data_IF_778712976874
#
_entry.id   IF_778712976874
#
_cell.length_a   1.000
_cell.length_b   1.000
_cell.length_c   1.000
_cell.angle_alpha   90.00
_cell.angle_beta   90.00
_cell.angle_gamma   90.00
#
_symmetry.space_group_name_H-M   'P 1'
#
loop_
_entity.id
_entity.type
_entity.pdbx_description
1 polymer ?
#
# COMPACT_ATOMS: atom_id res chain seq x y z
N UNK A 1 12.80 -24.23 -19.55
CA UNK A 1 13.46 -24.21 -20.46
C UNK A 1 14.32 -23.36 -21.07
N UNK A 2 13.69 -22.05 -21.12
CA UNK A 2 14.20 -20.61 -22.29
C UNK A 2 15.21 -20.41 -21.18
N UNK A 3 16.04 -20.13 -20.03
CA UNK A 3 17.28 -20.68 -19.17
C UNK A 3 18.05 -21.56 -19.73
N UNK A 4 17.80 -22.29 -19.88
CA UNK A 4 18.75 -23.68 -20.34
C UNK A 4 19.03 -23.03 -22.24
N UNK A 5 18.55 -23.13 -22.89
CA UNK A 5 18.30 -21.83 -24.27
C UNK A 5 19.85 -21.03 -24.77
N UNK A 6 19.75 -19.86 -23.71
CA UNK A 6 20.43 -18.89 -23.09
C UNK A 6 21.53 -18.95 -22.65
N UNK A 7 21.80 -20.56 -22.03
CA UNK A 7 23.35 -20.89 -21.42
C UNK A 7 23.56 -21.22 -22.87
N UNK A 8 23.12 -22.44 -23.47
CA UNK A 8 23.23 -23.05 -24.53
C UNK A 8 23.89 -22.17 -25.92
N UNK A 9 23.26 -21.62 -25.97
CA UNK A 9 23.21 -20.05 -26.75
C UNK A 9 24.82 -19.67 -26.43
N UNK A 10 24.72 -19.18 -25.28
CA UNK A 10 26.47 -18.65 -25.14
C UNK A 10 27.46 -19.50 -25.17
N UNK A 11 27.35 -20.64 -24.69
CA UNK A 11 27.95 -21.53 -24.79
C UNK A 11 29.16 -22.04 -26.46
N UNK A 12 27.66 -22.00 -27.06
CA UNK A 12 27.87 -22.15 -28.99
C UNK A 12 28.71 -21.06 -29.36
N UNK A 13 28.35 -20.01 -29.10
CA UNK A 13 29.22 -18.56 -29.20
C UNK A 13 30.49 -18.98 -28.71
N UNK A 14 30.58 -19.40 -27.56
CA UNK A 14 32.01 -19.83 -27.17
C UNK A 14 32.71 -20.38 -27.72
N UNK A 15 32.21 -21.71 -28.15
CA UNK A 15 33.00 -22.39 -28.92
C UNK A 15 33.30 -21.85 -30.50
N UNK A 16 32.96 -21.18 -30.88
CA UNK A 16 33.19 -20.84 -32.09
C UNK A 16 34.17 -19.65 -32.09
N UNK A 17 33.58 -18.78 -30.95
CA UNK A 17 35.12 -17.78 -30.25
C UNK A 17 36.51 -18.43 -30.34
N UNK A 18 36.96 -19.48 -30.19
CA UNK A 18 37.56 -20.46 -30.18
C UNK A 18 38.77 -20.59 -31.40
N UNK A 19 37.66 -20.06 -32.52
CA UNK A 19 38.38 -20.51 -33.88
C UNK A 19 38.31 -18.72 -34.46
N UNK A 20 37.88 -17.79 -33.46
CA UNK A 20 37.84 -16.40 -34.23
C UNK A 20 38.53 -15.05 -33.85
N UNK A 21 38.64 -14.37 -35.02
CA UNK A 21 39.65 -13.18 -34.73
C UNK A 21 39.54 -12.26 -33.68
N UNK A 22 40.51 -11.62 -32.95
CA UNK A 22 40.67 -10.99 -31.80
C UNK A 22 39.25 -9.50 -32.05
N UNK A 23 39.38 -9.11 -33.28
CA UNK A 23 38.36 -8.02 -33.23
C UNK A 23 36.73 -8.68 -33.11
N UNK A 24 36.43 -10.23 -33.57
CA UNK A 24 35.08 -10.31 -32.90
C UNK A 24 34.63 -10.65 -31.43
N UNK A 25 35.94 -11.35 -30.98
CA UNK A 25 35.81 -10.86 -29.72
C UNK A 25 35.56 -9.57 -28.63
N UNK A 26 36.58 -8.74 -29.23
CA UNK A 26 36.24 -7.32 -28.81
C UNK A 26 35.47 -7.01 -29.04
N UNK A 27 34.32 -7.24 -30.50
CA UNK A 27 33.29 -6.75 -30.37
C UNK A 27 31.93 -7.10 -29.71
N UNK A 28 32.28 -8.19 -29.25
CA UNK A 28 30.82 -8.44 -28.45
C UNK A 28 31.48 -8.23 -26.49
N UNK A 29 32.72 -7.96 -26.12
CA UNK A 29 33.22 -7.22 -25.40
C UNK A 29 32.77 -6.27 -25.29
N UNK A 30 32.42 -5.18 -26.03
CA UNK A 30 31.99 -3.95 -26.03
C UNK A 30 29.99 -3.90 -25.82
N UNK A 31 29.39 -5.07 -26.99
CA UNK A 31 28.61 -5.15 -26.39
C UNK A 31 27.92 -5.29 -24.92
N UNK A 32 28.86 -6.51 -24.51
CA UNK A 32 28.77 -6.71 -22.90
C UNK A 32 28.74 -5.85 -21.89
N UNK A 33 29.45 -4.17 -22.14
CA UNK A 33 29.70 -3.54 -21.82
C UNK A 33 29.03 -2.37 -21.81
N UNK A 34 27.98 -2.13 -23.43
CA UNK A 34 27.22 -1.32 -23.53
C UNK A 34 25.76 -2.04 -23.06
N UNK A 35 25.92 -3.50 -22.57
CA UNK A 35 24.83 -3.90 -21.89
C UNK A 35 24.64 -3.43 -20.36
N UNK A 36 25.85 -3.63 -19.62
CA UNK A 36 26.35 -3.29 -18.26
C UNK A 36 26.21 -2.22 -17.97
N UNK A 37 26.28 -1.45 -18.89
CA UNK A 37 25.76 0.08 -18.79
C UNK A 37 24.69 0.91 -18.96
N UNK A 38 23.67 0.22 -20.01
CA UNK A 38 22.22 0.00 -19.99
C UNK A 38 21.19 -0.22 -18.65
N UNK A 39 22.04 -1.36 -17.93
CA UNK A 39 21.45 -1.89 -16.91
C UNK A 39 21.45 -1.12 -16.05
N UNK A 40 22.90 -0.53 -14.99
CA UNK A 40 23.00 0.16 -14.12
C UNK A 40 22.16 1.50 -14.32
N UNK A 41 22.28 2.07 -15.85
CA UNK A 41 21.22 3.44 -15.56
C UNK A 41 19.76 2.84 -15.24
N UNK A 42 19.22 1.80 -15.65
CA UNK A 42 17.93 0.94 -15.23
C UNK A 42 17.74 1.16 -13.90
N UNK A 43 19.02 0.30 -13.30
CA UNK A 43 18.87 0.61 -11.77
C UNK A 43 18.88 1.69 -10.58
N UNK A 44 19.85 2.85 -11.54
CA UNK A 44 19.74 4.11 -11.00
C UNK A 44 18.09 4.79 -11.22
N UNK A 45 17.56 4.54 -12.65
CA UNK A 45 16.34 4.98 -12.75
C UNK A 45 15.66 4.00 -11.39
N UNK A 46 15.35 3.01 -11.21
CA UNK A 46 14.49 2.32 -10.46
C UNK A 46 14.57 3.00 -9.25
N UNK A 47 16.02 3.01 -8.46
CA UNK A 47 16.14 3.61 -7.37
C UNK A 47 16.39 5.07 -7.35
N UNK A 48 15.97 5.78 -8.28
CA UNK A 48 15.42 7.14 -8.15
C UNK A 48 13.90 7.47 -8.54
N UNK A 49 13.35 6.13 -8.94
CA UNK A 49 11.72 6.22 -8.80
C UNK A 49 11.02 5.75 -7.47
N UNK A 50 11.69 5.40 -6.74
CA UNK A 50 11.00 4.99 -5.35
C UNK A 50 11.24 5.91 -4.73
N UNK A 51 10.47 6.75 -4.88
CA UNK A 51 10.14 8.34 -3.82
C UNK A 51 10.25 7.17 -2.07
N UNK A 52 11.02 8.51 -1.36
CA UNK A 52 10.51 8.07 -0.08
C UNK A 52 9.12 8.04 0.32
N UNK A 53 8.26 8.36 -0.20
CA UNK A 53 7.00 8.12 0.32
C UNK A 53 6.67 6.56 0.12
N UNK A 54 7.32 5.80 -0.76
CA UNK A 54 7.41 4.29 -1.10
C UNK A 54 7.90 3.15 0.16
N UNK A 55 8.77 3.67 1.13
CA UNK A 55 9.33 3.23 1.69
C UNK A 55 9.00 3.28 3.46
N UNK A 56 7.92 2.32 3.64
CA UNK A 56 7.38 2.83 4.90
C UNK A 56 8.62 1.56 6.11
N UNK A 57 7.64 2.38 7.16
CA UNK A 57 8.86 1.93 8.24
C UNK A 57 10.44 2.77 8.15
N UNK A 58 10.64 3.51 7.29
CA UNK A 58 11.36 4.15 7.41
C UNK A 58 11.54 6.04 7.59
N UNK A 59 12.21 6.36 8.91
CA UNK A 59 12.56 7.80 8.77
C UNK A 59 12.48 8.92 8.08
N UNK A 60 12.34 8.28 6.76
CA UNK A 60 12.11 9.25 5.28
C UNK A 60 11.14 10.32 5.57
N UNK A 61 11.41 12.11 4.76
CA UNK A 61 10.39 12.30 4.96
C UNK A 61 10.00 12.24 3.69
N UNK A 62 8.70 12.46 3.42
CA UNK A 62 7.91 12.14 2.52
C UNK A 62 6.27 13.24 2.82
N UNK A 63 6.81 14.54 1.48
CA UNK A 63 5.85 15.54 1.63
C UNK A 63 4.05 15.41 0.91
N UNK A 64 3.74 13.87 0.41
CA UNK A 64 3.24 14.17 -0.78
C UNK A 64 2.76 12.58 -0.23
N UNK A 65 1.57 12.00 -0.60
CA UNK A 65 0.93 10.81 -0.83
C UNK A 65 1.98 10.37 -1.88
N UNK A 66 2.18 8.85 -1.72
CA UNK A 66 2.43 7.93 -2.49
C UNK A 66 1.02 7.16 -3.46
N UNK A 67 1.13 6.71 -4.50
CA UNK A 67 0.10 5.70 -5.09
C UNK A 67 0.63 5.33 -6.41
N UNK A 68 1.11 3.72 -6.03
CA UNK A 68 1.18 3.10 -7.59
C UNK A 68 0.22 3.04 -8.71
N UNK A 69 0.61 3.83 -9.37
CA UNK A 69 -0.55 3.99 -10.54
C UNK A 69 -0.76 3.13 -11.83
N UNK A 70 0.45 2.09 -11.59
CA UNK A 70 0.21 0.79 -12.56
C UNK A 70 -0.09 -0.36 -11.70
N UNK A 71 -0.46 -0.59 -10.58
CA UNK A 71 -1.20 -1.52 -9.74
C UNK A 71 -2.77 -0.93 -10.07
N UNK A 72 -3.24 0.78 -9.80
CA UNK A 72 -4.29 1.08 -9.58
C UNK A 72 -4.60 0.78 -10.93
N UNK A 73 -3.97 1.15 -12.21
CA UNK A 73 -4.49 0.92 -13.64
C UNK A 73 -4.84 -0.40 -14.16
N UNK A 74 -4.25 -1.16 -13.25
CA UNK A 74 -4.04 -3.01 -13.95
C UNK A 74 -4.49 -3.79 -12.50
N UNK A 75 -5.21 -3.36 -12.16
CA UNK A 75 -6.11 -3.99 -10.53
C UNK A 75 -6.19 -5.42 -11.06
N UNK A 76 -5.11 -6.06 -10.95
CA UNK A 76 -5.29 -7.74 -11.22
C UNK A 76 -4.38 -8.31 -10.38
N UNK A 77 -4.71 -10.31 -10.07
CA UNK A 77 -3.67 -10.94 -9.77
C UNK A 77 -3.19 -11.13 -7.91
N UNK A 78 -4.20 -10.28 -7.43
CA UNK A 78 -3.86 -10.25 -6.24
C UNK A 78 -4.53 -11.22 -5.51
N UNK A 79 -3.97 -11.98 -4.10
CA UNK A 79 -4.67 -12.60 -3.80
C UNK A 79 -5.13 -12.29 -2.16
N UNK A 80 -4.53 -11.36 -1.87
CA UNK A 80 -4.59 -10.32 -0.60
C UNK A 80 -3.95 -9.28 -0.88
N UNK A 81 -5.28 -7.86 0.05
CA UNK A 81 -4.82 -6.93 0.21
C UNK A 81 -4.67 -6.27 1.66
N UNK A 82 -3.68 -5.59 2.20
CA UNK A 82 -4.00 -5.18 3.33
C UNK A 82 -3.44 -3.92 3.98
N UNK A 83 -4.17 -3.49 5.05
CA UNK A 83 -4.19 -2.48 5.69
C UNK A 83 -3.63 -2.21 6.57
N UNK A 84 -2.16 -1.52 6.45
CA UNK A 84 -1.38 -0.98 8.01
C UNK A 84 -1.84 -0.28 8.47
N UNK A 85 -1.70 0.27 9.96
CA UNK A 85 -1.54 1.65 10.50
C UNK A 85 -0.43 1.32 11.18
N UNK A 86 0.44 3.01 10.81
CA UNK A 86 1.67 3.41 11.62
C UNK A 86 1.84 4.51 12.58
N UNK A 87 2.25 4.39 13.87
CA UNK A 87 2.51 5.22 14.62
C UNK A 87 4.04 4.91 15.09
N UNK A 88 4.96 5.98 15.04
CA UNK A 88 6.32 6.20 15.69
C UNK A 88 6.92 5.09 14.47
N UNK A 89 6.88 5.25 13.30
CA UNK A 89 6.82 4.27 12.37
C UNK A 89 7.06 2.85 12.53
N UNK A 90 6.37 2.46 13.89
CA UNK A 90 6.11 1.02 13.89
C UNK A 90 4.68 0.68 13.36
N UNK A 91 4.18 -0.58 13.19
CA UNK A 91 2.79 -1.08 13.04
C UNK A 91 2.10 -0.96 14.26
N UNK A 92 0.49 -0.51 14.15
CA UNK A 92 -0.09 -0.40 15.84
C UNK A 92 -1.30 -1.54 15.38
N UNK A 93 -1.94 -1.65 13.91
CA UNK A 93 -3.08 -2.17 13.53
C UNK A 93 -2.66 -2.62 12.76
N UNK A 94 -3.43 -3.65 11.75
CA UNK A 94 -3.41 -4.09 9.90
C UNK A 94 -5.15 -5.10 10.30
N UNK A 95 -5.30 -5.28 9.06
CA UNK A 95 -6.53 -5.65 8.64
C UNK A 95 -6.05 -6.49 7.01
N UNK A 96 -6.23 -7.34 6.81
CA UNK A 96 -5.83 -7.87 5.65
C UNK A 96 -7.26 -8.62 5.14
N UNK A 97 -7.56 -8.61 3.53
CA UNK A 97 -8.52 -8.75 2.72
C UNK A 97 -8.37 -9.93 2.08
N UNK A 98 -9.30 -10.59 1.70
CA UNK A 98 -9.52 -11.45 0.23
C UNK A 98 -9.68 -10.49 -1.23
N UNK A 99 -8.53 -10.72 -1.93
CA UNK A 99 -8.28 -9.73 -3.41
C UNK A 99 -9.21 -9.67 -4.44
N UNK A 100 -9.53 -11.90 -4.10
CA UNK A 100 -9.86 -12.16 -5.60
C UNK A 100 -11.20 -12.10 -5.96
N UNK A 101 -11.02 -11.51 -7.13
CA UNK A 101 -12.48 -10.69 -8.15
C UNK A 101 -12.75 -9.49 -7.00
N UNK A 102 -11.84 -8.43 -6.49
CA UNK A 102 -12.17 -7.23 -5.70
C UNK A 102 -11.97 -6.32 -7.18
N UNK A 103 -11.88 -5.10 -6.95
CA UNK A 103 -11.69 -4.06 -7.62
C UNK A 103 -10.70 -3.11 -6.62
N UNK A 104 -9.69 -2.49 -7.23
CA UNK A 104 -9.21 -1.30 -7.00
C UNK A 104 -9.82 -0.59 -5.56
N UNK A 105 -11.72 -0.32 -5.56
CA UNK A 105 -12.19 0.55 -5.08
C UNK A 105 -13.38 -0.56 -3.97
N UNK A 106 -13.78 -1.86 -3.97
CA UNK A 106 -14.07 -2.60 -3.45
C UNK A 106 -13.04 -3.63 -2.33
N UNK A 107 -12.31 -3.66 -2.50
CA UNK A 107 -11.36 -4.66 -1.45
C UNK A 107 -11.80 -4.66 -0.24
N UNK A 108 -11.63 -3.60 0.07
CA UNK A 108 -11.83 -2.90 1.68
C UNK A 108 -13.70 -3.10 1.57
N UNK A 109 -13.61 -4.58 1.99
CA UNK A 109 -15.11 -4.40 2.79
C UNK A 109 -15.31 -5.96 3.18
N UNK A 110 -15.76 -5.21 4.65
CA UNK A 110 -15.95 -6.43 5.91
C UNK A 110 -16.29 -8.02 5.44
N UNK A 111 -16.77 -8.29 4.39
CA UNK A 111 -17.13 -9.27 3.81
C UNK A 111 -15.51 -10.41 3.30
N UNK A 112 -14.98 -9.45 3.05
CA UNK A 112 -13.33 -9.95 2.92
C UNK A 112 -12.04 -10.36 3.77
N UNK A 113 -12.77 -9.88 4.82
CA UNK A 113 -11.52 -9.71 6.10
C UNK A 113 -11.13 -10.99 6.07
N UNK A 114 -10.09 -11.10 6.14
CA UNK A 114 -9.29 -12.89 6.28
C UNK A 114 -8.41 -12.58 7.73
N UNK A 115 -7.94 -11.36 7.84
CA UNK A 115 -7.02 -11.55 9.43
C UNK A 115 -6.91 -10.22 9.52
N UNK A 116 -7.18 -9.76 11.30
CA UNK A 116 -7.19 -8.45 11.85
C UNK A 116 -6.29 -8.55 13.50
N UNK A 117 -5.65 -7.41 13.73
CA UNK A 117 -5.37 -6.95 14.89
C UNK A 117 -6.54 -6.65 15.94
N UNK A 118 -7.78 -6.16 15.21
CA UNK A 118 -9.03 -5.70 15.56
C UNK A 118 -9.72 -7.43 15.78
N UNK A 119 -9.45 -8.21 17.30
CA UNK A 119 -10.29 -9.00 17.45
C UNK A 119 -11.92 -9.05 17.16
N UNK A 120 -12.38 -7.71 17.24
CA UNK A 120 -14.04 -8.15 16.94
C UNK A 120 -14.89 -7.22 16.04
N UNK A 121 -13.38 -6.89 14.94
CA UNK A 121 -13.79 -6.44 13.82
C UNK A 121 -14.71 -7.56 12.77
N UNK A 122 -14.62 -8.60 13.07
CA UNK A 122 -15.72 -9.84 12.05
C UNK A 122 -17.04 -9.72 12.90
N UNK A 123 -17.54 -9.67 13.90
CA UNK A 123 -18.01 -10.26 15.01
C UNK A 123 -19.28 -9.11 15.20
N UNK A 124 -18.64 -7.70 15.20
CA UNK A 124 -19.55 -6.83 15.19
C UNK A 124 -19.86 -6.29 14.13
N UNK A 125 -21.23 -5.10 14.20
CA UNK A 125 -22.12 -4.87 13.30
C UNK A 125 -21.36 -3.95 12.54
N UNK A 126 -21.09 -3.84 10.93
CA UNK A 126 -20.50 -2.78 10.69
C UNK A 126 -21.69 -1.71 9.80
N UNK A 127 -21.95 -0.31 9.88
CA UNK A 127 -22.95 0.27 8.93
C UNK A 127 -21.92 1.06 7.94
N UNK A 128 -20.83 1.29 8.17
CA UNK A 128 -20.16 2.09 6.93
C UNK A 128 -18.67 1.18 6.99
N UNK A 129 -18.34 0.01 5.95
CA UNK A 129 -17.26 0.09 5.91
C UNK A 129 -16.35 -0.43 4.30
N UNK A 130 -15.81 1.10 4.07
CA UNK A 130 -15.22 0.69 2.66
C UNK A 130 -14.31 1.89 2.43
N UNK A 131 -13.75 2.11 1.44
CA UNK A 131 -12.86 2.99 0.92
C UNK A 131 -13.35 4.70 0.72
N UNK A 132 -14.59 4.03 -0.03
CA UNK A 132 -15.29 5.22 -0.26
C UNK A 132 -15.54 5.74 0.72
N UNK A 133 -15.93 5.41 1.96
CA UNK A 133 -16.59 5.84 3.25
C UNK A 133 -17.83 6.37 3.27
N UNK A 134 -17.84 7.53 3.92
CA UNK A 134 -19.37 8.43 3.81
C UNK A 134 -18.73 10.27 3.09
N UNK A 135 -19.40 10.29 2.25
CA UNK A 135 -19.42 11.52 1.70
C UNK A 135 -20.28 12.57 1.04
N UNK A 136 -20.31 13.26 2.58
CA UNK A 136 -21.90 14.63 2.17
C UNK A 136 -21.26 16.00 1.99
N UNK A 137 -22.06 17.08 1.75
CA UNK A 137 -21.55 18.30 2.24
C UNK A 137 -20.46 18.92 2.83
N UNK A 138 -20.06 18.36 3.77
CA UNK A 138 -19.84 18.66 5.04
C UNK A 138 -18.87 17.61 5.87
N UNK A 139 -18.87 16.47 5.12
CA UNK A 139 -18.08 15.03 5.40
C UNK A 139 -17.58 14.46 4.46
N UNK A 140 -16.24 14.47 4.86
CA UNK A 140 -14.78 13.92 3.95
C UNK A 140 -13.99 12.47 5.30
N UNK A 141 -15.27 11.27 5.06
CA UNK A 141 -14.68 10.42 6.06
C UNK A 141 -14.10 9.01 4.74
N UNK A 142 -13.21 8.94 4.54
CA UNK A 142 -12.41 8.11 3.71
C UNK A 142 -12.13 6.87 4.24
N UNK A 143 -11.32 5.72 3.63
CA UNK A 143 -11.26 4.53 4.39
C UNK A 143 -11.86 4.35 5.67
N UNK A 144 -13.03 4.00 6.07
CA UNK A 144 -13.47 4.06 7.35
C UNK A 144 -14.40 2.46 7.33
N UNK A 145 -13.85 2.44 8.39
CA UNK A 145 -14.03 0.70 9.53
C UNK A 145 -14.65 1.07 10.10
N UNK A 146 -15.73 1.67 10.55
CA UNK A 146 -16.99 2.19 11.60
C UNK A 146 -18.15 0.86 11.75
N UNK A 147 -18.39 0.62 13.20
CA UNK A 147 -19.22 -0.38 13.83
C UNK A 147 -20.40 0.42 13.36
N UNK A 148 -20.88 1.61 14.02
CA UNK A 148 -22.14 2.02 14.57
C UNK A 148 -22.32 3.22 13.96
N UNK A 149 -23.44 4.00 13.61
CA UNK A 149 -23.47 5.19 13.55
C UNK A 149 -25.38 5.50 14.30
N UNK A 150 -25.15 5.89 15.63
CA UNK A 150 -26.00 6.22 15.93
C UNK A 150 -26.39 7.58 16.29
N UNK A 151 -25.05 8.74 16.56
CA UNK A 151 -25.18 9.68 17.02
C UNK A 151 -23.50 10.29 16.86
N UNK A 152 -23.19 11.51 16.74
CA UNK A 152 -21.93 12.07 16.94
C UNK A 152 -21.32 11.78 18.36
N UNK A 153 -22.00 11.20 19.38
CA UNK A 153 -21.41 10.58 20.94
C UNK A 153 -21.49 9.24 20.71
N UNK A 154 -21.81 8.78 19.99
CA UNK A 154 -22.32 6.86 20.59
C UNK A 154 -21.78 6.42 19.20
N UNK A 155 -21.36 7.21 18.34
CA UNK A 155 -20.45 6.28 16.98
C UNK A 155 -19.13 5.72 17.59
N UNK A 156 -19.14 4.54 16.84
CA UNK A 156 -17.55 3.19 17.37
C UNK A 156 -16.84 3.16 16.00
N UNK A 157 -15.79 2.99 15.76
CA UNK A 157 -15.21 2.37 14.78
C UNK A 157 -13.51 1.64 15.11
N UNK A 158 -12.94 1.10 14.23
CA UNK A 158 -12.13 1.03 13.90
C UNK A 158 -10.73 2.07 13.42
N UNK A 159 -11.12 2.40 12.34
CA UNK A 159 -10.41 3.06 11.36
C UNK A 159 -11.13 4.34 10.48
N UNK A 160 -10.49 5.47 10.35
CA UNK A 160 -10.75 6.00 9.39
C UNK A 160 -9.89 7.39 8.97
N UNK A 161 -9.51 7.68 7.72
CA UNK A 161 -9.29 9.35 7.09
C UNK A 161 -9.95 9.74 7.25
N UNK A 162 -9.75 11.11 7.53
CA UNK A 162 -10.74 12.27 7.33
C UNK A 162 -9.75 13.41 6.92
N UNK A 163 -10.49 13.76 5.50
CA UNK A 163 -10.44 14.58 4.30
C UNK A 163 -10.64 16.04 4.45
N UNK A 164 -11.44 16.45 5.63
CA UNK A 164 -11.98 17.78 5.66
C UNK A 164 -12.20 18.22 6.77
N UNK A 165 -12.10 19.30 7.48
CA UNK A 165 -12.00 20.59 7.98
C UNK A 165 -13.43 20.80 8.56
N UNK A 166 -14.52 20.50 8.11
CA UNK A 166 -16.15 21.18 8.31
C UNK A 166 -16.58 19.45 8.55
N UNK A 167 -15.89 18.75 9.26
CA UNK A 167 -16.25 17.59 9.78
C UNK A 167 -17.70 18.08 10.96
N UNK A 168 -18.51 16.71 10.42
CA UNK A 168 -19.88 17.25 11.24
C UNK A 168 -19.78 16.94 12.53
N UNK A 169 -18.69 16.43 13.30
CA UNK A 169 -18.87 16.02 14.76
C UNK A 169 -17.51 16.22 15.19
N UNK A 170 -17.54 16.42 16.38
CA UNK A 170 -16.07 17.10 17.19
C UNK A 170 -14.89 16.47 17.20
N UNK A 171 -15.47 15.29 17.32
CA UNK A 171 -14.45 14.14 16.87
C UNK A 171 -13.82 13.98 15.76
N UNK A 172 -14.31 14.80 14.28
CA UNK A 172 -13.30 14.99 13.57
C UNK A 172 -12.80 15.92 13.53
N UNK A 173 -13.07 17.31 14.25
CA UNK A 173 -12.57 18.33 14.07
C UNK A 173 -10.81 18.37 14.11
N UNK A 174 -9.89 18.47 13.19
CA UNK A 174 -8.31 18.51 14.04
C UNK A 174 -7.93 20.21 13.05
N UNK A 175 -6.33 20.28 13.31
CA UNK A 175 -5.78 21.84 12.88
C UNK A 175 -5.35 21.28 11.63
N UNK A 176 -4.82 20.36 11.01
CA UNK A 176 -4.20 19.84 10.02
C UNK A 176 -5.58 18.90 9.28
N UNK A 177 -5.03 18.39 7.86
CA UNK A 177 -5.57 17.32 6.76
C UNK A 177 -4.81 17.14 6.05
N UNK A 178 -4.75 15.91 6.03
CA UNK A 178 -6.21 14.68 6.08
C UNK A 178 -5.34 14.15 7.81
N UNK A 179 -6.06 13.65 8.51
CA UNK A 179 -5.83 13.17 9.50
C UNK A 179 -6.19 11.46 9.52
N UNK A 180 -5.83 10.72 10.34
CA UNK A 180 -5.75 9.18 10.31
C UNK A 180 -6.05 8.71 11.73
N UNK A 181 -7.59 8.83 12.55
CA UNK A 181 -7.71 8.09 13.32
C UNK A 181 -7.75 6.88 13.85
N UNK A 182 -7.61 6.20 14.27
CA UNK A 182 -7.68 4.69 14.85
C UNK A 182 -7.92 4.57 16.51
N UNK A 183 -8.70 3.31 16.65
CA UNK A 183 -8.88 2.28 18.32
C UNK A 183 -7.54 2.10 18.58
N UNK A 184 -6.90 2.67 19.50
CA UNK A 184 -5.67 2.12 20.30
C UNK A 184 -5.73 0.62 20.73
N UNK A 185 -7.14 -0.04 21.08
CA UNK A 185 -7.84 -1.11 21.37
C UNK A 185 -7.28 -2.39 20.66
N UNK A 186 -7.42 -3.37 21.01
CA UNK A 186 -7.68 -4.45 20.32
C UNK A 186 -9.18 -4.81 19.50
N UNK A 187 -10.33 -3.80 19.94
CA UNK A 187 -11.38 -3.27 19.87
C UNK A 187 -11.93 -1.93 19.05
N UNK A 188 -13.43 -2.22 18.43
CA UNK A 188 -13.63 -1.03 18.10
C UNK A 188 -13.74 0.15 19.51
N UNK A 189 -13.61 1.79 18.87
CA UNK A 189 -13.69 2.41 20.19
C UNK A 189 -14.42 3.95 19.72
N UNK A 190 -14.91 3.85 20.56
CA UNK A 190 -16.03 5.71 20.70
C UNK A 190 -14.81 6.63 20.43
N UNK A 191 -15.37 7.18 18.99
CA UNK A 191 -14.30 8.45 18.42
C UNK A 191 -13.82 8.73 19.51
N UNK A 192 -15.02 9.59 20.39
CA UNK A 192 -14.69 10.69 21.63
C UNK A 192 -14.30 9.94 22.48
N UNK A 193 -13.70 9.13 22.66
CA UNK A 193 -13.11 8.23 24.00
C UNK A 193 -11.92 8.74 24.06
N UNK A 194 -10.62 8.26 25.00
CA UNK A 194 -9.21 8.77 24.87
C UNK A 194 -8.35 7.13 24.65
N UNK A 195 -9.57 6.20 24.20
CA UNK A 195 -8.79 5.41 23.58
C UNK A 195 -8.80 5.79 22.11
N UNK A 196 -8.60 6.51 21.71
CA UNK A 196 -8.74 6.60 19.74
C UNK A 196 -7.21 7.81 20.25
N UNK A 197 -6.31 7.43 19.23
CA UNK A 197 -5.04 8.03 18.62
C UNK A 197 -5.11 8.69 17.08
N UNK A 198 -4.24 9.22 16.94
CA UNK A 198 -3.76 9.82 15.36
C UNK A 198 -2.63 8.44 14.65
N UNK A 199 -2.61 8.35 13.76
CA UNK A 199 -1.70 7.59 13.13
C UNK A 199 -0.50 8.43 11.63
N UNK A 200 0.55 8.35 11.98
CA UNK A 200 1.59 9.11 11.26
C UNK A 200 1.33 8.85 9.68
N UNK A 201 0.94 7.45 9.14
CA UNK A 201 0.40 7.29 8.55
C UNK A 201 -0.29 5.75 8.18
N UNK A 202 -0.77 5.33 7.28
CA UNK A 202 -0.89 3.99 6.56
C UNK A 202 -0.41 3.63 5.48
N UNK A 203 -0.70 2.17 5.19
CA UNK A 203 -0.31 1.78 4.29
C UNK A 203 -0.90 0.55 3.55
N UNK A 204 -0.80 0.71 2.20
CA UNK A 204 -1.88 -0.45 1.45
C UNK A 204 -0.86 -1.51 1.22
N UNK A 205 -0.74 -2.58 1.10
CA UNK A 205 -0.29 -3.82 0.73
C UNK A 205 -0.96 -4.38 -0.62
N UNK A 206 0.03 -5.25 -1.46
CA UNK A 206 -1.23 -6.28 -2.65
C UNK A 206 -0.31 -7.47 -2.68
N UNK A 207 -0.79 -8.46 -2.54
CA UNK A 207 -0.22 -10.01 -2.37
C UNK A 207 -0.33 -10.56 -3.72
#
# INVERSE_FOLDING_TARGET
>A
MMKSLLLLGLCMALLDVAAGDSEELQALVDELNTIKTSVNKLLEKINSSMSSCCKVGQPLPCANHYRNNEIMDNWSGFSEVALFVYKNNMEVHHVTFDAIDSTFMNWLNKSRIKDSTWTDITSEPANVFSLYGQQKLNLRRTFFLNSNFLSCGDTTGWFVAIDNERGGCSWEKNTAFPVFKYSTANTKMNWNSSGIDTADYFAIYVH
#
